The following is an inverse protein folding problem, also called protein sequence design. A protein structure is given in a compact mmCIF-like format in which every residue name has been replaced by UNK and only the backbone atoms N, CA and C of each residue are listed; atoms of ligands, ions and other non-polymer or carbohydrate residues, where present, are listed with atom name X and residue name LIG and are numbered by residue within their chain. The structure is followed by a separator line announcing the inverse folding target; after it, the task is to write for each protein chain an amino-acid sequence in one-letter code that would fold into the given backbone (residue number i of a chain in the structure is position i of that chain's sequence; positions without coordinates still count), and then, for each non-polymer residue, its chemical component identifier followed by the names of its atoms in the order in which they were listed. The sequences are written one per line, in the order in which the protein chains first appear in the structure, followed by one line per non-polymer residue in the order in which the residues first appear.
data_IF_474544816141
#
_entry.id   IF_474544816141
#
_cell.length_a   1.000
_cell.length_b   1.000
_cell.length_c   1.000
_cell.angle_alpha   90.00
_cell.angle_beta   90.00
_cell.angle_gamma   90.00
#
_symmetry.space_group_name_H-M   'P 1'
#
loop_
_entity.id
_entity.type
_entity.pdbx_description
1 polymer ?
#
# COMPACT_ATOMS: atom_id res chain seq x y z
N UNK A 1 -12.00 -18.04 3.88
CA UNK A 1 -11.46 -19.24 3.37
C UNK A 1 -10.85 -18.79 1.76
N UNK A 2 -11.48 -17.88 1.26
CA UNK A 2 -11.30 -17.12 -0.04
C UNK A 2 -9.55 -16.93 -0.13
N UNK A 3 -8.72 -16.13 0.91
CA UNK A 3 -7.45 -15.67 1.33
C UNK A 3 -7.03 -16.86 0.78
N UNK A 4 -6.92 -17.77 1.78
CA UNK A 4 -5.75 -18.81 1.76
C UNK A 4 -6.45 -20.20 0.59
N UNK A 5 -7.30 -20.20 -0.40
CA UNK A 5 -6.97 -21.07 -0.86
C UNK A 5 -6.93 -20.88 -2.41
N UNK A 6 -6.80 -19.33 -2.35
CA UNK A 6 -5.69 -18.97 -4.16
C UNK A 6 -4.63 -18.43 -3.76
N UNK A 7 -3.89 -18.27 -2.29
CA UNK A 7 -3.03 -18.40 -3.01
C UNK A 7 -2.25 -19.48 -3.66
N UNK A 8 -2.73 -20.41 -3.12
CA UNK A 8 -2.39 -21.89 -3.77
C UNK A 8 -3.13 -22.21 -5.12
N UNK A 9 -4.89 -22.00 -5.21
CA UNK A 9 -4.99 -22.42 -6.53
C UNK A 9 -5.70 -21.46 -7.74
N UNK A 10 -5.84 -20.55 -7.11
CA UNK A 10 -6.63 -19.74 -8.49
C UNK A 10 -5.78 -18.48 -9.33
N UNK A 11 -4.29 -19.00 -9.02
CA UNK A 11 -3.97 -17.85 -10.47
C UNK A 11 -2.60 -19.34 -11.52
N UNK A 12 -3.20 -19.98 -11.58
CA UNK A 12 -2.38 -20.84 -12.89
C UNK A 12 -1.99 -20.39 -14.21
N UNK A 13 -3.12 -19.13 -14.34
CA UNK A 13 -2.42 -18.23 -15.66
C UNK A 13 -2.49 -17.01 -15.06
N UNK A 14 -1.44 -16.40 -14.35
CA UNK A 14 -1.14 -15.19 -13.64
C UNK A 14 0.05 -14.58 -15.21
N UNK A 15 -0.73 -13.34 -15.85
CA UNK A 15 0.04 -12.70 -16.57
C UNK A 15 1.62 -12.21 -15.71
N UNK A 16 2.77 -12.02 -16.68
CA UNK A 16 4.05 -11.61 -16.90
C UNK A 16 3.66 -10.24 -17.57
N UNK A 17 3.41 -8.96 -17.06
CA UNK A 17 3.66 -7.64 -17.34
C UNK A 17 5.10 -7.67 -17.48
N UNK A 18 5.09 -7.16 -18.76
CA UNK A 18 7.19 -6.77 -18.52
C UNK A 18 7.14 -5.42 -18.58
N UNK A 19 8.02 -5.01 -17.91
CA UNK A 19 8.17 -3.70 -17.34
C UNK A 19 9.74 -3.36 -17.39
N UNK A 20 9.96 -1.91 -16.95
CA UNK A 20 11.30 -1.46 -16.64
C UNK A 20 11.07 -1.50 -15.43
N UNK A 21 12.62 -2.05 -14.60
CA UNK A 21 13.03 -1.79 -13.32
C UNK A 21 13.34 0.15 -13.07
N UNK A 22 12.99 0.40 -12.29
CA UNK A 22 13.69 2.20 -11.92
C UNK A 22 14.30 1.77 -10.37
N UNK A 23 15.71 2.11 -10.47
CA UNK A 23 16.48 2.09 -9.18
C UNK A 23 16.42 3.63 -8.82
N UNK A 24 16.46 4.10 -7.47
CA UNK A 24 16.56 5.18 -6.58
C UNK A 24 17.48 4.64 -5.61
N UNK A 25 18.69 6.01 -5.10
CA UNK A 25 19.52 6.10 -4.38
C UNK A 25 18.58 7.01 -3.32
N UNK A 26 18.45 6.33 -2.33
CA UNK A 26 18.02 7.76 -1.04
C UNK A 26 19.23 7.95 -0.59
N UNK A 27 18.54 9.45 0.59
CA UNK A 27 19.49 9.81 1.01
C UNK A 27 20.17 8.78 2.40
N UNK A 28 19.42 8.16 3.21
CA UNK A 28 19.78 7.51 3.55
C UNK A 28 20.42 5.61 3.53
N UNK A 29 20.93 5.83 1.93
CA UNK A 29 21.88 5.04 1.04
C UNK A 29 21.32 3.84 0.86
N UNK A 30 19.55 3.71 1.01
CA UNK A 30 19.06 2.84 0.31
C UNK A 30 18.55 2.40 -1.03
N UNK A 31 18.61 1.37 -1.61
CA UNK A 31 18.02 1.41 -2.88
C UNK A 31 16.64 1.42 -2.85
N UNK A 32 15.83 2.26 -3.24
CA UNK A 32 14.20 2.07 -3.79
C UNK A 32 14.34 1.52 -5.10
N UNK A 33 13.31 0.94 -5.40
CA UNK A 33 12.95 0.12 -6.70
C UNK A 33 11.29 0.58 -6.61
N UNK A 34 10.81 0.49 -8.35
CA UNK A 34 9.78 0.81 -8.46
C UNK A 34 9.81 -0.15 -9.87
N UNK A 35 8.84 -1.17 -10.49
CA UNK A 35 8.68 -1.41 -11.51
C UNK A 35 7.75 -0.52 -12.22
N UNK A 36 7.66 -0.47 -13.87
CA UNK A 36 7.19 0.59 -14.39
C UNK A 36 6.56 0.19 -15.94
N UNK A 37 5.42 0.14 -15.84
CA UNK A 37 4.79 -0.47 -17.46
C UNK A 37 3.92 0.11 -18.08
N UNK A 38 4.22 0.54 -19.20
CA UNK A 38 3.67 0.82 -20.27
C UNK A 38 2.54 0.32 -20.22
N UNK A 39 1.29 1.39 -20.92
CA UNK A 39 0.40 1.34 -21.27
C UNK A 39 0.04 -0.05 -22.84
N UNK A 40 -0.68 -0.98 -22.78
CA UNK A 40 -0.92 -1.89 -23.77
C UNK A 40 -1.43 -1.14 -25.35
N UNK A 41 -2.61 -0.87 -24.72
CA UNK A 41 -3.51 0.18 -25.83
C UNK A 41 -3.18 1.54 -25.54
N UNK A 42 -3.52 2.29 -26.80
CA UNK A 42 -3.01 3.42 -26.62
C UNK A 42 -4.48 4.31 -25.99
N UNK A 43 -4.78 5.85 -25.74
CA UNK A 43 -5.24 6.02 -24.84
C UNK A 43 -5.03 7.77 -24.69
N UNK A 44 -5.62 8.85 -24.91
CA UNK A 44 -5.29 10.29 -25.32
C UNK A 44 -4.77 10.68 -24.09
N UNK A 45 -5.33 10.23 -22.84
CA UNK A 45 -5.46 10.83 -21.77
C UNK A 45 -3.89 9.98 -21.08
N UNK A 46 -3.01 10.73 -20.18
CA UNK A 46 -1.56 10.94 -19.62
C UNK A 46 -1.61 10.64 -18.03
N UNK A 47 -2.46 8.89 -17.80
CA UNK A 47 -2.51 8.79 -16.22
C UNK A 47 -1.28 7.49 -16.03
N UNK A 48 -1.15 8.17 -14.83
CA UNK A 48 -0.39 7.04 -14.12
C UNK A 48 -1.23 6.64 -12.57
N UNK A 49 -0.72 4.94 -13.02
CA UNK A 49 -1.39 4.65 -11.27
C UNK A 49 0.12 4.24 -10.54
N UNK A 50 -0.01 5.05 -9.75
CA UNK A 50 1.15 4.71 -8.35
C UNK A 50 0.55 3.48 -7.50
N UNK A 51 1.04 2.67 -7.81
CA UNK A 51 0.73 1.43 -6.94
C UNK A 51 1.47 1.15 -5.70
N UNK A 52 0.78 0.79 -4.61
CA UNK A 52 1.67 0.47 -3.41
C UNK A 52 1.13 -1.04 -2.85
N UNK A 53 1.70 -2.10 -2.93
CA UNK A 53 1.72 -2.87 -2.47
C UNK A 53 1.47 -3.21 -1.07
N UNK A 54 0.87 -4.28 -0.57
CA UNK A 54 0.61 -4.93 0.90
C UNK A 54 2.27 -5.39 1.36
N UNK A 55 1.90 -5.89 2.92
CA UNK A 55 3.23 -5.95 3.53
C UNK A 55 3.84 -6.89 2.78
N UNK A 56 5.34 -6.75 2.36
CA UNK A 56 6.02 -7.75 2.25
C UNK A 56 5.87 -7.96 0.87
N UNK A 57 5.21 -7.57 0.11
CA UNK A 57 4.85 -7.35 -1.29
C UNK A 57 5.48 -6.41 -2.24
N UNK A 58 5.33 -7.18 -3.64
CA UNK A 58 6.06 -6.47 -4.74
C UNK A 58 5.74 -6.21 -6.09
N UNK A 59 6.11 -5.27 -6.90
CA UNK A 59 5.53 -5.77 -8.59
C UNK A 59 5.52 -7.34 -8.77
N UNK A 60 6.12 -8.09 -8.09
CA UNK A 60 6.34 -9.96 -8.81
C UNK A 60 5.12 -10.65 -7.73
N UNK A 61 4.30 -9.62 -6.97
CA UNK A 61 2.88 -10.33 -6.34
C UNK A 61 1.86 -10.38 -7.28
N UNK A 62 1.62 -12.00 -7.31
CA UNK A 62 0.71 -11.95 -8.29
C UNK A 62 -0.74 -11.21 -8.65
N UNK A 63 -1.23 -10.77 -7.49
CA UNK A 63 -2.51 -9.59 -7.16
C UNK A 63 -2.39 -8.31 -7.81
N UNK A 64 -0.99 -7.88 -7.75
CA UNK A 64 -0.40 -6.80 -8.07
C UNK A 64 0.28 -6.53 -9.85
N UNK A 65 0.95 -8.27 -10.16
CA UNK A 65 0.74 -8.36 -11.65
C UNK A 65 -0.86 -8.48 -12.18
N UNK A 66 -1.65 -9.45 -11.79
CA UNK A 66 -3.10 -9.74 -12.47
C UNK A 66 -3.70 -8.12 -12.74
N UNK A 67 -3.65 -7.06 -11.75
CA UNK A 67 -3.95 -5.30 -11.79
C UNK A 67 -3.15 -4.93 -12.40
N UNK A 68 -1.87 -4.49 -12.65
CA UNK A 68 -1.09 -4.32 -13.36
C UNK A 68 -1.64 -4.68 -15.14
N UNK A 69 -1.53 -5.61 -15.50
CA UNK A 69 -1.93 -6.21 -16.19
C UNK A 69 -3.52 -5.68 -17.25
N UNK A 70 -3.88 -5.96 -16.05
CA UNK A 70 -6.06 -5.60 -16.74
C UNK A 70 -5.79 -3.77 -16.74
N UNK A 71 -5.13 -3.12 -16.02
CA UNK A 71 -4.84 -1.48 -16.14
C UNK A 71 -4.18 -1.28 -17.56
N UNK A 72 -2.90 -1.61 -17.71
CA UNK A 72 -2.40 -1.77 -19.01
C UNK A 72 -3.52 -2.20 -20.18
N UNK A 73 -4.28 -2.83 -19.97
CA UNK A 73 -5.03 -2.99 -21.28
C UNK A 73 -6.13 -2.35 -21.26
N UNK A 74 -6.43 -0.97 -20.27
CA UNK A 74 -7.17 0.06 -19.99
C UNK A 74 -6.25 1.50 -19.98
N UNK A 75 -5.26 1.12 -20.71
CA UNK A 75 -4.58 2.39 -20.98
C UNK A 75 -3.95 3.14 -20.06
N UNK A 76 -3.88 2.61 -19.07
CA UNK A 76 -2.77 3.42 -17.91
C UNK A 76 -1.50 2.68 -18.33
N UNK A 77 -0.93 3.71 -17.60
CA UNK A 77 0.69 3.48 -16.96
C UNK A 77 1.17 3.14 -15.74
N UNK A 78 1.56 1.87 -15.21
CA UNK A 78 1.70 1.54 -13.67
C UNK A 78 3.14 1.83 -13.39
N UNK A 79 3.17 2.14 -12.12
CA UNK A 79 4.73 2.50 -11.26
C UNK A 79 4.04 1.38 -10.32
N UNK A 80 4.63 0.33 -9.82
CA UNK A 80 4.75 -0.59 -8.62
C UNK A 80 5.74 -0.28 -7.39
N UNK A 81 5.53 0.12 -6.83
CA UNK A 81 6.60 0.31 -5.47
C UNK A 81 7.16 -1.16 -4.93
N UNK A 82 8.37 -1.18 -5.24
CA UNK A 82 8.96 -2.64 -4.80
C UNK A 82 9.32 -1.81 -3.10
N UNK A 83 8.61 -2.39 -2.28
CA UNK A 83 8.94 -2.22 -0.53
C UNK A 83 10.98 -2.65 -0.26
N UNK A 84 11.35 -1.50 0.26
CA UNK A 84 12.90 -2.39 0.32
C UNK A 84 12.92 -3.20 1.36
N UNK A 85 13.56 -4.75 0.46
CA UNK A 85 14.09 -5.87 0.99
C UNK A 85 13.22 -6.62 0.62
N UNK A 86 11.84 -6.47 0.16
CA UNK A 86 10.32 -7.16 -0.57
C UNK A 86 11.10 -8.11 -1.47
N UNK A 87 11.90 -7.36 -2.53
CA UNK A 87 12.00 -7.99 -4.01
C UNK A 87 13.14 -8.61 -4.03
N UNK A 88 13.16 -9.83 -4.31
CA UNK A 88 14.41 -11.00 -3.99
C UNK A 88 15.10 -10.76 -4.46
N UNK A 89 15.15 -10.19 -5.68
CA UNK A 89 16.14 -9.97 -7.04
C UNK A 89 17.13 -8.77 -6.49
N UNK A 90 16.57 -8.25 -5.51
CA UNK A 90 17.74 -6.49 -5.33
C UNK A 90 18.02 -6.74 -3.91
N UNK A 91 19.20 -6.18 -3.95
CA UNK A 91 19.95 -6.25 -2.32
C UNK A 91 19.60 -5.37 -1.85
N UNK A 92 19.46 -5.68 0.05
CA UNK A 92 19.00 -4.17 0.39
C UNK A 92 20.35 -3.61 0.69
N UNK A 93 21.11 -2.50 0.75
CA UNK A 93 21.64 -1.30 0.80
C UNK A 93 22.27 -0.11 2.15
N UNK A 94 20.70 -0.36 2.73
CA UNK A 94 21.19 0.14 4.45
C UNK A 94 20.73 -0.43 5.18
N UNK A 95 20.50 0.17 6.26
CA UNK A 95 20.10 -0.87 7.38
C UNK A 95 18.73 -0.94 8.27
N UNK A 96 18.24 -0.96 6.79
CA UNK A 96 16.59 -0.59 7.30
C UNK A 96 15.60 -1.25 6.04
N UNK A 97 14.73 -2.05 6.37
CA UNK A 97 14.03 -2.60 5.52
C UNK A 97 12.38 -1.32 5.54
N UNK A 98 11.74 -1.57 4.85
CA UNK A 98 10.01 -1.06 4.49
C UNK A 98 9.53 -1.22 6.18
N UNK A 99 8.54 -0.19 6.27
CA UNK A 99 7.67 -0.48 7.69
C UNK A 99 6.52 0.10 7.10
N UNK A 100 5.34 -0.06 8.41
CA UNK A 100 3.74 0.13 7.99
C UNK A 100 3.62 1.85 7.85
N UNK A 101 4.61 2.53 8.50
CA UNK A 101 4.15 4.18 8.83
C UNK A 101 5.20 4.96 7.52
N UNK A 102 6.20 4.55 6.93
CA UNK A 102 7.72 4.69 6.43
C UNK A 102 6.76 5.34 5.02
N UNK A 103 6.35 6.76 4.85
CA UNK A 103 5.87 7.10 3.44
C UNK A 103 6.79 7.95 2.11
N UNK A 104 7.76 8.01 3.13
CA UNK A 104 8.86 8.62 2.14
C UNK A 104 9.50 7.93 1.17
N UNK A 105 9.16 6.91 1.28
CA UNK A 105 9.67 5.75 0.05
C UNK A 105 8.93 6.02 -0.93
N UNK A 106 7.47 5.52 -0.46
CA UNK A 106 6.32 5.89 -1.61
C UNK A 106 6.94 7.69 -2.27
N UNK A 107 6.82 8.44 -1.34
CA UNK A 107 6.82 9.80 -1.86
C UNK A 107 7.96 10.23 -2.89
N UNK A 108 9.27 9.60 -2.81
CA UNK A 108 10.16 9.03 -4.16
C UNK A 108 10.26 8.93 -5.21
N UNK A 109 9.29 7.68 -5.06
CA UNK A 109 8.95 7.30 -6.14
C UNK A 109 7.54 8.02 -6.98
N UNK A 110 6.94 8.95 -6.26
CA UNK A 110 5.70 9.53 -6.96
C UNK A 110 6.48 11.03 -7.44
N UNK A 111 8.15 11.02 -6.54
CA UNK A 111 8.49 12.85 -7.16
C UNK A 111 9.31 12.42 -8.61
N UNK A 112 9.66 11.13 -8.53
CA UNK A 112 10.54 10.50 -9.86
C UNK A 112 9.56 10.20 -10.65
N UNK A 113 8.32 9.77 -10.32
CA UNK A 113 7.71 9.73 -11.75
C UNK A 113 7.27 11.04 -11.92
N UNK A 114 6.51 12.00 -11.29
CA UNK A 114 6.38 13.50 -11.59
C UNK A 114 7.38 13.69 -12.48
N UNK A 115 8.70 14.37 -12.34
CA UNK A 115 10.16 14.56 -13.00
C UNK A 115 10.26 13.77 -14.43
N UNK A 116 9.94 12.17 -14.42
CA UNK A 116 10.14 11.41 -15.69
C UNK A 116 8.86 11.62 -16.55
N UNK A 117 7.47 12.16 -15.86
CA UNK A 117 6.31 12.20 -16.64
C UNK A 117 5.78 13.63 -16.15
N UNK A 118 6.32 14.76 -16.40
CA UNK A 118 5.79 15.90 -16.17
C UNK A 118 3.92 16.23 -16.51
N UNK A 119 3.82 15.73 -17.10
CA UNK A 119 2.09 16.10 -17.83
C UNK A 119 1.13 14.96 -17.27
N UNK A 120 1.54 13.92 -16.74
CA UNK A 120 0.65 12.71 -16.09
C UNK A 120 0.39 13.19 -14.95
N UNK A 121 -0.81 12.72 -14.78
CA UNK A 121 -1.93 13.11 -13.87
C UNK A 121 -2.24 11.36 -12.85
N UNK A 122 -1.32 11.79 -11.87
CA UNK A 122 -1.06 10.43 -10.91
C UNK A 122 -2.12 10.18 -10.09
N UNK A 123 -2.61 8.57 -10.19
CA UNK A 123 -3.49 8.22 -8.66
C UNK A 123 -3.01 7.05 -8.18
N UNK A 124 -3.14 7.44 -6.74
CA UNK A 124 -2.46 6.42 -6.17
C UNK A 124 -3.22 5.28 -5.36
N UNK A 125 -2.88 4.20 -5.98
CA UNK A 125 -3.23 2.83 -5.67
C UNK A 125 -2.80 2.09 -4.10
N UNK A 126 -3.62 1.60 -3.34
CA UNK A 126 -3.17 1.40 -2.29
C UNK A 126 -3.69 -0.32 -1.30
N UNK A 127 -2.89 -1.90 -1.29
CA UNK A 127 -3.40 -2.40 -0.74
C UNK A 127 -3.04 -2.77 0.37
N UNK A 128 -4.24 -2.99 1.48
CA UNK A 128 -3.73 -3.56 2.46
C UNK A 128 -2.90 -2.62 3.71
N UNK A 129 -1.83 -3.14 4.09
CA UNK A 129 -0.36 -1.94 3.83
C UNK A 129 -0.42 -0.64 3.31
N UNK A 130 -0.14 -1.07 2.23
CA UNK A 130 -0.12 -0.05 0.99
C UNK A 130 -1.13 1.24 1.04
N UNK A 131 -2.39 0.55 1.32
CA UNK A 131 -3.60 1.37 1.15
C UNK A 131 -3.38 2.59 2.83
N UNK A 132 -2.92 1.75 4.29
CA UNK A 132 -2.47 2.69 5.08
C UNK A 132 -1.58 3.86 4.46
N UNK A 133 0.00 3.23 3.65
CA UNK A 133 1.03 4.06 3.33
C UNK A 133 0.35 5.34 2.40
N UNK A 134 -0.11 5.26 1.64
CA UNK A 134 -0.91 5.67 0.80
C UNK A 134 -2.14 6.98 1.13
N UNK A 135 -2.33 6.38 2.23
CA UNK A 135 -3.63 7.19 3.22
C UNK A 135 -3.01 8.73 4.16
N UNK A 136 -1.78 7.68 4.66
CA UNK A 136 -0.65 8.42 5.63
C UNK A 136 0.09 9.42 4.89
N UNK A 137 0.57 9.24 3.26
CA UNK A 137 1.07 10.09 2.69
C UNK A 137 0.13 11.37 1.93
N UNK A 138 -1.39 10.88 2.01
CA UNK A 138 -1.58 11.78 1.13
C UNK A 138 -2.40 12.91 2.43
N UNK A 139 -2.30 12.60 3.94
CA UNK A 139 -2.27 13.15 5.12
C UNK A 139 -1.53 14.17 5.78
N UNK A 140 0.00 13.63 5.23
CA UNK A 140 0.69 14.52 5.70
C UNK A 140 1.56 15.45 5.23
N UNK A 141 1.09 16.28 6.11
CA UNK A 141 1.68 17.87 5.26
C UNK A 141 3.26 17.95 5.34
N UNK A 142 4.21 17.53 5.54
CA UNK A 142 5.44 17.53 5.35
C UNK A 142 6.19 16.72 4.36
N UNK A 143 5.07 15.95 3.75
CA UNK A 143 5.52 15.31 2.77
C UNK A 143 5.08 15.80 1.43
N UNK A 144 6.51 15.53 0.49
CA UNK A 144 6.50 15.98 -0.99
C UNK A 144 5.04 15.51 -1.63
N UNK A 145 4.21 16.59 -2.20
CA UNK A 145 3.25 16.17 -2.97
C UNK A 145 2.93 17.08 -4.15
N UNK A 146 3.56 16.24 -5.26
CA UNK A 146 3.43 17.09 -6.47
C UNK A 146 2.01 17.37 -6.98
N UNK A 147 1.56 18.42 -7.52
CA UNK A 147 0.00 18.35 -7.88
C UNK A 147 -0.43 17.53 -9.12
N UNK A 148 0.42 16.91 -9.81
CA UNK A 148 0.07 15.77 -10.49
C UNK A 148 -0.97 14.42 -9.60
N UNK A 149 -0.25 14.96 -8.37
CA UNK A 149 -1.10 13.83 -7.93
C UNK A 149 -2.61 14.13 -7.65
N UNK A 150 -3.60 13.52 -7.99
CA UNK A 150 -5.05 14.29 -8.22
C UNK A 150 -5.86 12.88 -7.22
N UNK A 151 -5.69 12.01 -6.67
CA UNK A 151 -6.43 11.42 -6.10
C UNK A 151 -5.76 9.97 -5.38
N UNK A 152 -6.69 9.29 -4.60
CA UNK A 152 -6.07 7.73 -4.64
C UNK A 152 -7.22 6.75 -4.15
N UNK A 153 -6.95 5.49 -3.91
CA UNK A 153 -7.65 4.56 -3.79
C UNK A 153 -7.41 3.88 -2.48
N UNK A 154 -7.78 3.82 -1.15
CA UNK A 154 -7.42 2.72 -0.10
C UNK A 154 -7.90 2.10 0.04
N UNK A 155 -7.60 0.26 0.17
CA UNK A 155 -8.03 -0.99 -0.18
C UNK A 155 -8.23 -1.91 1.21
N UNK A 156 -9.02 -2.23 1.97
CA UNK A 156 -8.81 -3.46 2.93
C UNK A 156 -7.67 -2.93 3.60
N UNK A 157 -7.93 -1.99 4.49
CA UNK A 157 -6.56 -1.21 5.30
C UNK A 157 -7.56 -1.41 6.88
N UNK A 158 -6.99 -1.21 7.91
CA UNK A 158 -7.33 -1.22 9.47
C UNK A 158 -7.20 0.23 9.65
N UNK A 159 -6.61 1.01 9.14
CA UNK A 159 -6.31 2.34 9.76
C UNK A 159 -5.92 2.93 11.26
N UNK A 160 -6.17 2.02 11.79
CA UNK A 160 -5.17 1.92 12.98
C UNK A 160 -4.65 0.91 13.40
N UNK A 161 -3.20 1.27 13.50
CA UNK A 161 -2.06 0.08 14.06
C UNK A 161 -2.27 -0.32 14.95
N UNK A 162 -2.14 0.32 16.02
CA UNK A 162 -2.70 0.17 17.74
C UNK A 162 -3.41 -1.03 17.67
N UNK A 163 -4.76 -0.61 17.46
CA UNK A 163 -5.63 -1.54 17.55
C UNK A 163 -6.06 -2.79 16.65
N UNK A 164 -5.47 -2.73 15.32
CA UNK A 164 -5.52 -3.45 14.68
C UNK A 164 -3.91 -5.02 15.11
N UNK A 165 -3.32 -4.37 15.70
CA UNK A 165 -2.33 -5.38 15.86
C UNK A 165 -3.09 -5.99 17.06
N UNK A 166 -3.66 -5.27 17.81
CA UNK A 166 -4.08 -6.16 19.36
C UNK A 166 -5.28 -6.87 18.36
N UNK A 167 -6.25 -6.96 17.31
CA UNK A 167 -7.44 -7.72 16.57
C UNK A 167 -6.12 -9.13 16.11
N UNK A 168 -4.93 -8.80 15.46
CA UNK A 168 -4.06 -9.71 14.87
C UNK A 168 -3.97 -10.61 16.12
N UNK A 169 -3.44 -10.45 17.02
CA UNK A 169 -3.03 -11.72 18.21
C UNK A 169 -4.45 -12.16 18.68
N UNK A 170 -5.51 -12.16 18.46
CA UNK A 170 -6.51 -13.07 18.53
C UNK A 170 -6.52 -14.31 17.45
N UNK A 171 -7.26 -15.47 17.76
CA UNK A 171 -7.41 -16.60 16.95
C UNK A 171 -9.10 -16.41 16.57
N UNK A 172 -9.85 -15.66 16.50
CA UNK A 172 -10.99 -15.44 15.78
C UNK A 172 -10.30 -15.20 14.41
N UNK A 173 -11.34 -15.63 13.60
CA UNK A 173 -11.29 -15.57 11.65
C UNK A 173 -9.89 -15.83 11.61
N UNK A 174 -8.97 -16.84 11.90
CA UNK A 174 -7.65 -17.29 11.63
C UNK A 174 -6.76 -15.89 11.38
N UNK A 175 -7.22 -15.22 12.48
CA UNK A 175 -5.91 -13.83 12.48
C UNK A 175 -4.66 -14.10 12.96
N UNK A 176 -4.61 -15.25 13.88
CA UNK A 176 -3.25 -15.60 14.13
C UNK A 176 -2.35 -16.31 13.45
N UNK A 177 -3.34 -17.37 12.69
CA UNK A 177 -2.28 -17.72 11.31
C UNK A 177 -1.36 -16.76 10.35
N UNK A 178 -2.55 -15.69 10.47
CA UNK A 178 -1.97 -14.66 9.83
C UNK A 178 -1.30 -14.16 9.92
N UNK A 179 -1.14 -13.81 11.05
CA UNK A 179 -0.44 -13.01 11.90
C UNK A 179 1.42 -13.50 11.98
N UNK A 180 1.23 -14.93 11.95
CA UNK A 180 2.45 -15.64 11.71
C UNK A 180 2.92 -15.64 10.93
N UNK A 181 2.10 -16.22 9.23
CA UNK A 181 2.79 -15.80 8.29
C UNK A 181 2.99 -14.31 8.03
N UNK A 182 2.59 -13.42 8.02
CA UNK A 182 3.24 -11.78 8.20
C UNK A 182 4.22 -12.04 8.82
N UNK A 183 4.76 -12.51 9.83
CA UNK A 183 5.65 -12.36 10.78
C UNK A 183 7.21 -13.34 10.37
N UNK A 184 6.76 -14.49 9.56
CA UNK A 184 7.31 -15.22 8.97
C UNK A 184 8.60 -14.57 7.60
N UNK A 185 7.49 -14.01 6.87
CA UNK A 185 7.52 -13.40 5.89
C UNK A 185 8.77 -11.97 6.17
N UNK A 186 8.00 -11.54 7.20
CA UNK A 186 8.93 -10.16 7.43
C UNK A 186 10.15 -10.65 7.97
N UNK A 187 10.17 -11.48 8.69
CA UNK A 187 11.86 -12.50 9.37
C UNK A 187 12.50 -12.84 8.25
N UNK A 188 11.69 -13.28 7.11
CA UNK A 188 12.45 -14.12 6.25
C UNK A 188 13.33 -13.24 5.34
N UNK A 189 12.61 -11.54 5.30
CA UNK A 189 13.57 -10.50 4.78
C UNK A 189 14.56 -10.01 5.57
N UNK A 190 14.48 -10.10 6.72
CA UNK A 190 15.55 -9.22 7.65
C UNK A 190 16.91 -10.40 7.44
N UNK A 191 16.37 -11.83 7.29
CA UNK A 191 17.76 -12.60 7.77
C UNK A 191 18.33 -13.09 6.07
N UNK A 192 17.33 -13.09 5.16
CA UNK A 192 18.02 -13.13 3.51
C UNK A 192 18.94 -11.83 3.73
N UNK A 193 18.73 -10.82 3.84
CA UNK A 193 19.41 -9.50 4.14
C UNK A 193 19.95 -9.22 5.60
N UNK A 194 20.78 -10.41 6.37
CA UNK A 194 21.62 -10.42 7.11
C UNK A 194 23.01 -9.50 7.63
N UNK A 195 23.47 -9.64 6.12
CA UNK A 195 24.61 -9.46 5.92
C UNK A 195 25.07 -7.58 5.82
N UNK A 196 23.91 -7.05 5.50
CA UNK A 196 24.00 -5.97 5.94
C UNK A 196 22.98 -5.32 7.05
N UNK A 197 21.79 -5.73 7.06
CA UNK A 197 20.94 -5.48 8.26
C UNK A 197 20.69 -5.91 9.31
N UNK A 198 22.44 -6.80 9.93
CA UNK A 198 22.48 -7.77 11.35
C UNK A 198 23.94 -7.34 11.30
N UNK A 199 24.72 -6.51 10.43
CA UNK A 199 25.79 -6.54 10.52
C UNK A 199 26.55 -5.74 11.97
N UNK A 200 28.04 -6.02 12.05
CA UNK A 200 27.94 -5.60 13.78
C UNK A 200 27.84 -3.84 13.43
N UNK A 201 28.07 -3.42 13.05
CA UNK A 201 28.07 -2.23 12.94
C UNK A 201 26.28 -1.78 13.10
N UNK A 202 25.22 -2.19 12.36
CA UNK A 202 23.97 -2.02 12.24
C UNK A 202 23.58 -2.49 13.85
N UNK A 203 23.74 -4.06 14.33
CA UNK A 203 23.68 -4.41 15.58
C UNK A 203 24.31 -3.44 16.64
N UNK A 204 25.22 -2.49 16.35
CA UNK A 204 25.89 -1.49 17.53
C UNK A 204 25.04 -0.55 17.26
N UNK A 205 25.11 -0.17 15.92
CA UNK A 205 24.26 1.44 16.09
C UNK A 205 22.62 1.36 16.40
N UNK A 206 22.02 0.21 16.08
CA UNK A 206 20.55 0.35 16.19
C UNK A 206 20.19 -0.30 17.68
N UNK A 207 20.95 -1.11 18.35
CA UNK A 207 21.35 -2.08 19.73
C UNK A 207 20.31 -3.35 19.38
N UNK A 208 20.50 -4.60 18.57
CA UNK A 208 19.53 -5.12 17.81
C UNK A 208 20.36 -6.06 18.65
N UNK A 209 19.00 -7.14 18.99
CA UNK A 209 19.49 -8.81 19.00
C UNK A 209 19.11 -9.89 17.78
N UNK A 210 20.07 -10.08 17.39
CA UNK A 210 19.82 -11.15 16.37
C UNK A 210 19.15 -12.72 16.78
N UNK A 211 19.32 -12.45 18.22
CA UNK A 211 18.47 -14.23 18.72
C UNK A 211 16.98 -13.70 19.21
N UNK A 212 16.74 -12.64 19.77
CA UNK A 212 15.49 -11.62 19.41
C UNK A 212 14.73 -11.51 18.28
N UNK A 213 15.02 -11.19 17.03
CA UNK A 213 14.78 -11.45 16.19
C UNK A 213 14.29 -12.58 15.25
N UNK A 214 15.54 -13.88 15.81
CA UNK A 214 15.13 -15.19 15.11
C UNK A 214 13.86 -15.37 16.00
N UNK A 215 13.70 -15.50 17.59
CA UNK A 215 13.06 -15.84 18.40
C UNK A 215 11.39 -15.45 17.91
N UNK A 216 11.38 -14.81 17.43
CA UNK A 216 10.00 -13.87 17.49
C UNK A 216 9.07 -14.22 16.84
N UNK A 217 8.08 -14.48 17.10
CA UNK A 217 6.71 -15.54 16.99
C UNK A 217 5.40 -14.62 16.58
N UNK A 218 5.88 -13.53 17.23
CA UNK A 218 4.52 -12.54 16.21
C UNK A 218 5.51 -11.05 15.67
N UNK A 219 4.30 -10.51 15.03
CA UNK A 219 4.92 -9.38 14.54
C UNK A 219 4.88 -8.19 15.50
N UNK A 220 4.91 -8.08 16.75
CA UNK A 220 4.85 -6.82 18.01
C UNK A 220 6.30 -7.45 18.19
N UNK A 221 6.77 -8.74 18.64
CA UNK A 221 7.87 -9.25 19.10
C UNK A 221 9.10 -8.49 17.82
N UNK A 222 8.79 -8.78 16.80
CA UNK A 222 9.62 -8.56 15.95
C UNK A 222 10.06 -7.03 15.85
N UNK A 223 8.19 -6.47 15.77
CA UNK A 223 8.64 -4.97 15.15
C UNK A 223 9.78 -4.40 16.78
N UNK A 224 9.40 -4.78 18.16
CA UNK A 224 10.27 -4.73 19.25
C UNK A 224 11.96 -4.87 19.09
N UNK A 225 11.75 -5.62 18.48
CA UNK A 225 13.24 -6.54 18.45
C UNK A 225 13.53 -5.56 17.08
N UNK A 226 13.19 -5.47 16.35
CA UNK A 226 14.12 -4.74 15.32
C UNK A 226 13.25 -3.62 14.78
N UNK A 227 11.78 -3.26 14.25
CA UNK A 227 11.30 -1.92 13.67
C UNK A 227 11.73 -1.35 14.61
N UNK A 228 11.27 -1.11 15.50
CA UNK A 228 11.22 0.53 16.56
C UNK A 228 12.60 0.76 16.65
N UNK A 229 13.37 -0.36 16.69
CA UNK A 229 15.27 -0.15 17.33
C UNK A 229 15.44 1.02 16.18
N UNK A 230 15.43 0.26 14.31
CA UNK A 230 15.90 0.77 13.57
C UNK A 230 15.61 2.22 13.41
N UNK A 231 14.30 2.41 13.25
CA UNK A 231 13.40 3.94 13.46
C UNK A 231 13.57 4.91 14.19
N UNK A 232 14.18 4.20 15.85
CA UNK A 232 14.87 4.69 16.75
C UNK A 232 13.13 5.46 17.61
N UNK A 233 12.58 4.41 17.76
CA UNK A 233 11.28 5.00 18.26
C UNK A 233 11.43 4.13 19.61
N UNK A 234 10.48 4.78 20.62
CA UNK A 234 10.79 4.22 22.40
C UNK A 234 10.33 3.49 22.69
N UNK A 235 8.77 2.79 21.96
CA UNK A 235 8.35 2.11 22.33
C UNK A 235 7.66 1.18 20.83
N UNK A 236 7.22 0.07 20.89
CA UNK A 236 6.44 -0.37 19.12
C UNK A 236 5.00 0.65 19.71
N UNK A 237 4.99 1.03 20.45
CA UNK A 237 3.23 1.35 20.64
C UNK A 237 3.28 2.98 19.79
N UNK A 238 4.58 3.85 20.50
CA UNK A 238 5.12 4.74 19.76
C UNK A 238 4.38 4.42 18.00
N UNK A 239 5.67 3.67 17.64
CA UNK A 239 5.82 2.90 16.26
C UNK A 239 4.29 2.93 15.72
N UNK A 240 3.23 2.26 16.50
CA UNK A 240 2.29 1.51 16.08
C UNK A 240 1.37 3.16 15.88
N UNK A 241 1.47 4.09 16.62
CA UNK A 241 0.32 5.62 16.35
C UNK A 241 1.28 6.40 15.35
N UNK A 242 2.58 6.36 15.28
CA UNK A 242 3.02 7.27 14.29
C UNK A 242 2.39 6.48 12.46
N UNK A 243 2.32 4.93 12.72
CA UNK A 243 2.00 4.36 11.83
C UNK A 243 0.62 4.43 11.17
N UNK A 244 -0.39 4.59 12.18
CA UNK A 244 -1.56 4.64 12.01
C UNK A 244 -1.97 6.14 11.12
N UNK A 245 -2.53 5.87 9.82
CA UNK A 245 -2.66 6.57 8.93
C UNK A 245 -4.25 7.72 9.31
N UNK A 246 -4.93 6.98 10.58
CA UNK A 246 -6.50 7.59 10.97
C UNK A 246 -6.19 8.85 11.61
N UNK A 247 -4.34 9.45 12.01
CA UNK A 247 -3.80 10.39 12.60
C UNK A 247 -3.79 11.62 11.24
N UNK A 248 -3.59 11.51 10.24
CA UNK A 248 -3.45 12.01 9.68
C UNK A 248 -4.85 12.97 8.57
N UNK A 249 -5.98 12.25 8.36
CA UNK A 249 -7.01 12.07 7.54
C UNK A 249 -7.65 13.66 8.06
N UNK A 250 -7.32 14.39 8.70
CA UNK A 250 -7.86 15.63 8.62
C UNK A 250 -7.10 16.91 7.50
N UNK A 251 -5.79 16.39 7.29
CA UNK A 251 -4.86 16.97 6.17
C UNK A 251 -5.45 16.17 4.81
N UNK A 252 -5.97 15.82 4.58
CA UNK A 252 -6.20 14.72 3.28
C UNK A 252 -7.08 15.97 2.58
N UNK A 253 -6.09 16.84 1.37
CA UNK A 253 -7.06 17.34 0.32
C UNK A 253 -7.28 17.10 -0.94
N UNK A 254 -6.67 15.80 -1.08
CA UNK A 254 -7.12 14.95 -2.20
C UNK A 254 -8.37 14.31 -2.38
N UNK A 255 -9.10 13.82 -3.25
CA UNK A 255 -10.05 13.08 -3.66
C UNK A 255 -9.18 11.53 -3.15
N UNK A 256 -10.44 11.03 -2.24
CA UNK A 256 -9.77 9.56 -1.93
C UNK A 256 -10.71 8.74 -1.84
N UNK A 257 -11.21 7.41 -2.27
CA UNK A 257 -11.93 6.61 -2.16
C UNK A 257 -11.31 5.11 -1.35
N UNK A 258 -12.09 4.72 -0.29
CA UNK A 258 -11.99 3.72 0.38
C UNK A 258 -12.64 2.54 0.23
N UNK A 259 -12.25 1.49 0.06
CA UNK A 259 -12.16 -0.06 0.07
C UNK A 259 -12.46 -0.68 0.88
N UNK A 260 -13.35 -1.46 1.48
CA UNK A 260 -13.52 -2.62 2.59
C UNK A 260 -14.20 -3.49 2.02
N UNK A 261 -14.09 -4.75 2.91
CA UNK A 261 -15.14 -5.71 2.85
C UNK A 261 -15.48 -6.02 4.28
N UNK A 262 -16.54 -6.53 4.65
CA UNK A 262 -17.84 -6.70 6.08
C UNK A 262 -16.67 -8.21 6.48
N UNK A 263 -16.54 -9.07 5.50
CA UNK A 263 -15.80 -10.29 5.68
C UNK A 263 -14.67 -10.37 5.50
N UNK A 264 -14.10 -9.51 5.53
CA UNK A 264 -12.45 -9.32 5.66
C UNK A 264 -11.79 -9.84 7.46
N UNK A 265 -10.84 -10.91 7.18
CA UNK A 265 -10.78 -11.54 8.44
C UNK A 265 -9.83 -10.96 9.15
N UNK A 266 -9.16 -10.03 8.50
CA UNK A 266 -7.90 -9.32 9.15
C UNK A 266 -8.67 -7.86 9.98
N UNK A 267 -9.92 -7.30 9.04
CA UNK A 267 -10.10 -5.90 9.46
C UNK A 267 -11.57 -6.05 9.83
N UNK A 268 -11.84 -6.21 11.62
CA UNK A 268 -12.94 -6.39 11.61
C UNK A 268 -14.13 -4.82 12.07
N UNK A 269 -15.03 -4.79 11.95
CA UNK A 269 -16.29 -3.83 11.90
C UNK A 269 -16.01 -2.40 12.74
N UNK A 270 -15.08 -2.71 14.12
CA UNK A 270 -14.91 -1.90 14.92
C UNK A 270 -13.66 -0.82 14.28
N UNK A 271 -13.12 -1.78 13.60
CA UNK A 271 -11.43 -0.74 12.78
C UNK A 271 -12.06 0.10 11.61
N UNK A 272 -13.08 -0.04 11.28
CA UNK A 272 -14.02 0.81 10.24
C UNK A 272 -13.91 2.22 11.09
N UNK A 273 -14.73 2.64 12.29
CA UNK A 273 -15.16 3.36 12.69
C UNK A 273 -14.77 4.50 12.38
N UNK A 274 -13.13 4.85 12.61
CA UNK A 274 -12.36 6.05 11.84
C UNK A 274 -12.36 6.53 10.76
N UNK A 275 -12.54 5.86 9.80
CA UNK A 275 -13.03 5.88 7.99
C UNK A 275 -14.56 6.44 7.71
N UNK A 276 -15.42 6.19 8.92
CA UNK A 276 -16.82 5.55 8.51
C UNK A 276 -17.29 7.23 9.27
N UNK A 277 -16.89 7.84 10.07
CA UNK A 277 -16.50 9.02 10.90
C UNK A 277 -15.92 9.80 9.90
N UNK A 278 -14.73 9.67 9.57
CA UNK A 278 -14.10 11.17 8.20
C UNK A 278 -14.92 11.32 7.12
N UNK A 279 -15.52 10.35 6.28
CA UNK A 279 -16.63 10.30 5.39
C UNK A 279 -17.88 11.32 5.72
N UNK A 280 -17.97 11.19 6.40
CA UNK A 280 -18.83 11.92 6.85
C UNK A 280 -19.39 13.46 6.79
N UNK A 281 -17.70 13.70 7.41
CA UNK A 281 -17.50 15.46 7.50
C UNK A 281 -16.33 15.61 6.21
N UNK A 282 -15.91 14.55 5.74
CA UNK A 282 -15.03 15.14 4.70
C UNK A 282 -15.57 15.08 2.58
N UNK A 283 -15.64 16.19 1.94
CA UNK A 283 -16.48 16.08 1.19
C UNK A 283 -15.58 15.45 -0.08
N UNK A 284 -13.91 15.46 0.09
CA UNK A 284 -13.85 14.51 -1.19
C UNK A 284 -13.09 13.19 -0.41
N UNK A 285 -14.10 12.27 0.24
CA UNK A 285 -13.69 11.46 0.62
C UNK A 285 -14.95 10.32 0.40
N UNK A 286 -14.82 9.43 0.14
CA UNK A 286 -15.66 8.16 -0.35
C UNK A 286 -15.66 7.02 0.21
N UNK A 287 -16.54 6.53 1.06
CA UNK A 287 -16.62 5.19 1.44
C UNK A 287 -17.22 3.83 0.87
N UNK A 288 -16.52 2.61 0.40
CA UNK A 288 -17.02 1.60 -0.19
C UNK A 288 -17.05 0.68 0.71
N UNK A 289 -18.29 -0.21 0.79
CA UNK A 289 -18.35 -1.23 2.11
C UNK A 289 -19.04 -2.63 1.41
N UNK A 290 -18.45 -3.72 0.94
CA UNK A 290 -19.08 -4.69 0.03
C UNK A 290 -19.18 -5.46 1.12
N UNK A 291 -20.38 -6.49 1.05
CA UNK A 291 -20.55 -7.53 2.02
C UNK A 291 -19.38 -8.88 1.96
N UNK A 292 -18.66 -8.94 0.76
CA UNK A 292 -18.13 -10.16 0.53
C UNK A 292 -16.71 -9.70 0.02
N UNK A 293 -15.75 -10.18 0.05
CA UNK A 293 -14.64 -9.94 -0.55
C UNK A 293 -13.18 -10.08 0.13
N UNK A 294 -13.21 -10.79 1.36
CA UNK A 294 -12.25 -11.14 2.28
C UNK A 294 -11.08 -10.06 2.39
N UNK A 295 -10.21 -10.09 2.74
CA UNK A 295 -9.09 -9.05 3.21
C UNK A 295 -8.88 -8.43 1.35
N UNK A 296 -8.12 -9.12 0.50
CA UNK A 296 -8.07 -8.84 -1.05
C UNK A 296 -8.55 -10.36 -2.27
N UNK A 297 -9.53 -11.02 -1.47
CA UNK A 297 -9.80 -11.62 -2.52
C UNK A 297 -10.72 -11.53 -3.26
N UNK A 298 -11.99 -10.85 -3.24
CA UNK A 298 -13.03 -9.87 -4.74
C UNK A 298 -12.88 -10.91 -5.61
N UNK A 299 -13.27 -12.17 -5.08
CA UNK A 299 -13.54 -13.30 -6.42
C UNK A 299 -14.76 -13.29 -6.43
N UNK A 300 -14.97 -13.51 -8.17
CA UNK A 300 -16.34 -13.49 -8.94
C UNK A 300 -15.73 -14.59 -9.66
N UNK A 301 -16.79 -15.35 -10.19
CA UNK A 301 -16.99 -16.82 -11.37
C UNK A 301 -17.36 -18.02 -10.34
N UNK A 302 -17.70 -19.24 -11.61
CA UNK A 302 -18.08 -20.26 -10.63
C UNK A 302 -16.85 -20.63 -9.48
N UNK A 303 -17.39 -22.04 -9.01
CA UNK A 303 -17.38 -22.53 -8.02
C UNK A 303 -15.68 -23.12 -7.92
N UNK A 304 -15.39 -23.76 -9.18
CA UNK A 304 -14.38 -24.72 -10.01
C UNK A 304 -13.04 -23.98 -10.75
N UNK A 305 -13.50 -22.49 -10.90
CA UNK A 305 -12.51 -21.72 -11.49
C UNK A 305 -12.55 -20.36 -11.19
N UNK A 306 -12.40 -19.22 -10.43
CA UNK A 306 -12.63 -18.06 -10.49
C UNK A 306 -12.09 -17.19 -11.55
N UNK A 307 -12.52 -16.23 -11.93
CA UNK A 307 -12.24 -15.36 -12.66
C UNK A 307 -10.96 -14.56 -12.17
N UNK A 308 -9.97 -15.01 -12.95
CA UNK A 308 -8.50 -13.76 -12.81
C UNK A 308 -8.66 -12.50 -12.55
N UNK A 309 -9.72 -12.02 -13.07
CA UNK A 309 -9.86 -10.59 -13.08
C UNK A 309 -11.05 -10.14 -11.85
N UNK A 310 -10.64 -10.03 -10.61
CA UNK A 310 -11.55 -10.13 -9.76
C UNK A 310 -12.46 -8.93 -9.93
N UNK A 311 -13.40 -8.57 -8.90
CA UNK A 311 -14.43 -7.45 -8.78
C UNK A 311 -13.43 -6.19 -8.24
N UNK A 312 -12.58 -6.29 -7.51
CA UNK A 312 -12.15 -5.06 -7.29
C UNK A 312 -11.33 -4.43 -8.73
N UNK A 313 -10.82 -5.11 -9.09
CA UNK A 313 -9.32 -5.03 -10.27
C UNK A 313 -10.65 -4.24 -11.00
N UNK A 314 -11.51 -4.80 -11.87
CA UNK A 314 -12.60 -4.03 -12.82
C UNK A 314 -13.34 -2.72 -11.81
N UNK A 315 -13.28 -2.77 -10.35
CA UNK A 315 -13.75 -1.61 -9.99
C UNK A 315 -12.90 -0.79 -9.83
N UNK A 316 -11.87 -1.18 -9.45
CA UNK A 316 -10.33 0.09 -9.69
C UNK A 316 -10.47 0.70 -10.52
N UNK A 317 -10.43 0.12 -11.81
CA UNK A 317 -10.51 1.09 -13.41
C UNK A 317 -11.52 1.93 -13.26
N UNK A 318 -12.85 1.81 -13.12
CA UNK A 318 -13.74 2.40 -12.77
C UNK A 318 -13.80 4.13 -12.08
N UNK A 319 -13.31 3.31 -10.95
CA UNK A 319 -12.98 4.50 -9.77
C UNK A 319 -11.80 5.35 -10.27
N UNK A 320 -10.62 4.80 -11.10
CA UNK A 320 -9.50 5.98 -11.73
C UNK A 320 -10.27 6.70 -12.78
N UNK A 321 -11.29 5.84 -13.77
CA UNK A 321 -11.64 7.43 -14.17
C UNK A 321 -12.82 8.33 -13.73
N UNK A 322 -13.56 7.72 -12.72
CA UNK A 322 -14.19 8.45 -12.14
C UNK A 322 -13.17 10.32 -11.51
N UNK A 323 -11.94 9.35 -10.96
CA UNK A 323 -11.02 10.43 -9.85
C UNK A 323 -10.60 11.50 -11.27
N UNK A 324 -10.36 11.07 -12.03
CA UNK A 324 -9.93 11.67 -13.86
C UNK A 324 -10.80 12.83 -13.84
N UNK A 325 -12.31 11.91 -14.07
CA UNK A 325 -13.27 13.41 -14.58
C UNK A 325 -13.09 14.06 -13.77
N UNK A 326 -13.08 13.67 -12.25
CA UNK A 326 -13.55 14.93 -11.25
C UNK A 326 -12.56 15.77 -11.24
N UNK A 327 -11.17 15.84 -11.59
CA UNK A 327 -10.06 16.03 -12.13
C UNK A 327 -9.94 17.27 -13.13
N UNK A 328 -10.64 16.64 -13.97
CA UNK A 328 -11.30 17.57 -15.75
C UNK A 328 -12.29 18.13 -15.44
N UNK A 329 -13.11 17.86 -14.39
CA UNK A 329 -13.86 18.81 -14.80
C UNK A 329 -14.09 20.18 -14.41
N UNK A 330 -14.62 21.10 -14.85
CA UNK A 330 -14.25 22.12 -14.56
C UNK A 330 -15.15 22.75 -13.11
N UNK A 331 -14.64 22.93 -11.82
CA UNK A 331 -15.38 23.28 -10.45
C UNK A 331 -16.10 24.47 -10.79
N UNK A 332 -17.35 24.49 -11.24
CA UNK A 332 -18.97 25.75 -11.33
C UNK A 332 -19.32 25.81 -10.22
N UNK A 333 -18.42 25.61 -8.75
CA UNK A 333 -18.65 26.36 -8.05
C UNK A 333 -17.44 27.40 -7.49
N UNK A 334 -16.46 27.51 -8.04
CA UNK A 334 -15.00 28.46 -8.17
C UNK A 334 -15.05 29.59 -8.84
N UNK A 335 -15.97 29.28 -9.58
CA UNK A 335 -16.39 31.12 -9.83
C UNK A 335 -17.53 31.81 -10.18
N UNK A 336 -17.73 31.32 -8.60
CA UNK A 336 -19.44 32.50 -8.17
C UNK A 336 -18.97 33.50 -7.64
N UNK A 337 -17.44 33.96 -7.27
CA UNK A 337 -17.06 35.41 -6.34
C UNK A 337 -15.81 35.88 -7.08
N UNK A 338 -16.37 36.51 -8.45
CA UNK A 338 -15.94 37.54 -8.96
C UNK A 338 -16.47 38.36 -9.98
N UNK A 339 -17.63 38.89 -9.96
CA UNK A 339 -18.37 39.77 -11.01
C UNK A 339 -19.65 40.56 -9.62
N UNK A 340 -19.13 41.90 -9.87
CA UNK A 340 -20.06 42.93 -9.36
C UNK A 340 -20.55 43.10 -8.10
N UNK A 341 -19.81 44.06 -7.51
CA UNK A 341 -20.35 45.62 -7.11
C UNK A 341 -18.78 46.30 -6.61
#
# INVERSE_FOLDING_TARGET
MQTVLHSIIGRVKCPWPLGERVYLSLDDGSTLTYDLYQPIKEFEDDITLAICPGIGNSSESVYIRTFVHYAQCHGYRCAVLNHIGALGSVQVTATRIFTYGHTEDFADMIDNLHRKYPGTCIITVGFSLGGNLITKYLGEVQTRKPESVIGGISICQGYNAVEGTKCLLNWQNFRRLYLYIMTENMKSIILKHRQVLLSDESIQRHNLNEREIIAAATLPELDEAYTRRVHNFSTTQELYRWSSSENYFDNIDKPIIFINAKDDPLIPEFLLGPVKNFVVSHQQACYIEVAHGGHLGFYEGGFIYPNPVTWLDRTLIAMIGALFIVHTTPNKHKSGVSAQC
#
